data_IF_120595978630
#
_entry.id   IF_120595978630
#
_cell.length_a   1.000
_cell.length_b   1.000
_cell.length_c   1.000
_cell.angle_alpha   90.00
_cell.angle_beta   90.00
_cell.angle_gamma   90.00
#
_symmetry.space_group_name_H-M   'P 1'
#
loop_
_entity.id
_entity.type
_entity.pdbx_description
1 polymer ?
#
# COMPACT_ATOMS: atom_id res chain seq x y z
N UNK A 1 2.82 -4.02 5.59
CA UNK A 1 2.69 -2.63 5.27
C UNK A 1 2.76 -2.21 3.56
N UNK A 2 1.92 -1.51 3.02
CA UNK A 2 1.33 -1.07 1.49
C UNK A 2 2.02 -0.06 1.04
N UNK A 3 3.04 0.12 0.20
CA UNK A 3 3.33 1.47 -0.92
C UNK A 3 2.67 1.05 -1.81
N UNK A 4 3.47 2.27 -2.40
CA UNK A 4 3.16 3.01 -3.86
C UNK A 4 3.67 1.70 -5.28
N UNK A 5 4.50 2.04 -5.75
CA UNK A 5 5.54 1.35 -6.44
C UNK A 5 6.90 1.24 -5.91
N UNK A 6 7.35 -0.08 -6.63
CA UNK A 6 9.00 -0.03 -7.09
C UNK A 6 9.47 1.38 -7.55
N UNK A 7 10.76 2.18 -7.19
CA UNK A 7 11.72 2.76 -8.05
C UNK A 7 12.79 2.26 -8.65
N UNK A 8 13.39 2.73 -8.71
CA UNK A 8 14.59 2.42 -10.00
C UNK A 8 15.67 1.30 -9.03
N UNK A 9 15.71 1.46 -8.06
CA UNK A 9 16.68 0.75 -7.62
C UNK A 9 15.87 -0.73 -6.91
N UNK A 10 14.66 -0.74 -6.70
CA UNK A 10 13.88 -1.77 -6.43
C UNK A 10 13.36 -2.44 -7.47
N UNK A 11 13.11 -1.61 -8.74
CA UNK A 11 13.32 -2.61 -10.36
C UNK A 11 14.32 -3.53 -10.22
N UNK A 12 15.46 -2.88 -10.44
CA UNK A 12 16.94 -3.62 -10.75
C UNK A 12 17.01 -4.67 -9.18
N UNK A 13 16.78 -4.69 -8.28
CA UNK A 13 17.21 -5.93 -7.18
C UNK A 13 15.85 -6.75 -7.02
N UNK A 14 14.76 -6.41 -7.39
CA UNK A 14 13.46 -7.43 -7.49
C UNK A 14 13.29 -7.41 -5.89
N UNK A 15 13.36 -6.33 -5.01
CA UNK A 15 13.33 -6.29 -3.64
C UNK A 15 12.13 -4.50 -3.55
N UNK A 16 11.32 -4.97 -2.86
CA UNK A 16 10.43 -3.83 -2.07
C UNK A 16 11.47 -2.99 -1.11
N UNK A 17 11.52 -1.45 -1.26
CA UNK A 17 12.03 -0.58 -0.18
C UNK A 17 13.28 -0.67 0.31
N UNK A 18 13.95 -1.07 -1.21
CA UNK A 18 15.64 -1.01 -1.06
C UNK A 18 16.51 0.88 -0.75
N UNK A 19 15.68 1.56 -1.88
CA UNK A 19 16.60 2.63 -1.38
C UNK A 19 16.10 3.50 -0.12
N UNK A 20 16.86 4.74 -0.24
CA UNK A 20 17.02 5.69 0.99
C UNK A 20 15.61 5.67 1.46
N UNK A 21 14.46 5.12 0.85
CA UNK A 21 12.94 5.60 1.36
C UNK A 21 12.92 4.29 2.22
N UNK A 22 13.68 3.29 1.77
CA UNK A 22 13.83 2.26 2.38
C UNK A 22 14.52 2.12 3.83
N UNK A 23 15.82 2.19 3.45
CA UNK A 23 16.29 2.69 5.13
C UNK A 23 15.73 3.46 5.89
N UNK A 24 15.11 4.41 5.27
CA UNK A 24 14.13 5.17 6.86
C UNK A 24 13.27 4.41 7.32
N UNK A 25 12.55 3.79 6.13
CA UNK A 25 11.23 2.60 6.59
C UNK A 25 11.88 1.78 7.77
N UNK A 26 13.39 1.26 7.26
CA UNK A 26 13.55 0.29 8.32
C UNK A 26 14.00 0.89 9.85
N UNK A 27 14.56 2.30 10.21
CA UNK A 27 14.44 2.66 10.94
C UNK A 27 13.33 3.27 11.72
N UNK A 28 12.56 3.62 10.89
CA UNK A 28 10.80 3.96 11.78
C UNK A 28 10.26 2.55 12.51
N UNK A 29 10.46 1.47 11.37
CA UNK A 29 10.15 -0.32 12.21
C UNK A 29 11.23 -0.65 13.68
N UNK A 30 12.46 -0.14 13.37
CA UNK A 30 12.73 -0.55 14.59
C UNK A 30 12.58 0.42 15.78
N UNK A 31 12.21 1.89 15.62
CA UNK A 31 11.54 2.49 16.96
C UNK A 31 10.48 2.41 17.24
N UNK A 32 9.39 1.38 16.58
CA UNK A 32 8.43 0.80 17.02
C UNK A 32 8.94 -0.55 17.93
N UNK A 33 9.85 -1.58 17.50
CA UNK A 33 10.50 -2.73 17.97
C UNK A 33 9.75 -4.31 16.92
N UNK A 34 9.94 -3.29 15.86
CA UNK A 34 9.56 -4.42 14.80
C UNK A 34 11.28 -4.56 12.91
N UNK A 35 10.92 -5.31 12.95
CA UNK A 35 12.15 -5.99 12.14
C UNK A 35 11.64 -6.13 10.42
N UNK A 36 12.01 -5.37 9.45
CA UNK A 36 11.32 -6.03 8.10
C UNK A 36 10.97 -7.91 8.05
N UNK A 37 11.72 -8.55 8.73
CA UNK A 37 11.39 -10.09 8.93
C UNK A 37 10.29 -10.34 9.52
N UNK A 38 9.83 -9.28 10.53
CA UNK A 38 8.74 -9.50 11.26
C UNK A 38 7.51 -9.03 10.51
N UNK A 39 7.76 -8.58 9.45
CA UNK A 39 6.44 -7.65 8.61
C UNK A 39 6.62 -8.17 7.30
N UNK A 40 5.27 -7.95 6.62
CA UNK A 40 5.18 -8.04 5.53
C UNK A 40 5.56 -6.92 4.67
N UNK A 41 5.58 -6.45 3.42
CA UNK A 41 5.84 -5.03 2.80
C UNK A 41 5.71 -5.59 1.42
N UNK A 42 4.52 -4.88 0.84
CA UNK A 42 4.16 -5.09 -0.31
C UNK A 42 3.66 -3.68 -0.91
N UNK A 43 3.42 -3.55 -2.49
CA UNK A 43 3.08 -2.34 -3.22
C UNK A 43 1.95 -2.63 -4.29
N UNK A 44 0.92 -1.13 -4.20
CA UNK A 44 0.02 -1.27 -5.12
C UNK A 44 0.13 -1.55 -6.52
N UNK A 45 1.13 -1.48 -6.76
CA UNK A 45 1.80 -2.06 -8.19
C UNK A 45 3.01 -2.48 -8.65
N UNK A 46 3.29 -4.14 -8.82
CA UNK A 46 4.14 -4.67 -8.70
C UNK A 46 5.66 -4.29 -10.12
N UNK A 47 5.07 -3.53 -10.67
CA UNK A 47 6.08 -2.82 -11.70
C UNK A 47 6.34 -1.34 -11.26
N UNK A 48 7.62 -1.00 -11.79
CA UNK A 48 8.37 -0.05 -11.81
C UNK A 48 7.49 1.21 -12.58
N UNK A 49 6.34 2.23 -12.05
CA UNK A 49 5.60 3.26 -13.16
C UNK A 49 6.48 4.20 -13.51
N UNK A 50 6.79 4.33 -15.13
CA UNK A 50 7.89 5.21 -15.45
C UNK A 50 7.50 6.33 -16.42
N UNK A 51 7.84 7.54 -16.49
CA UNK A 51 7.33 8.30 -17.32
C UNK A 51 7.53 7.77 -18.97
N UNK A 52 8.69 7.71 -18.82
CA UNK A 52 9.20 6.84 -20.41
C UNK A 52 10.02 5.35 -20.29
N UNK A 53 9.11 4.45 -20.62
CA UNK A 53 9.67 2.95 -20.38
C UNK A 53 10.52 2.67 -21.12
N UNK A 54 10.85 3.56 -21.99
CA UNK A 54 11.86 3.45 -23.48
C UNK A 54 13.52 3.52 -22.92
N UNK A 55 13.30 4.15 -21.72
CA UNK A 55 14.32 4.89 -21.04
C UNK A 55 14.38 4.08 -19.95
N UNK A 56 14.54 3.04 -19.03
CA UNK A 56 13.92 2.79 -17.79
C UNK A 56 15.57 3.37 -17.06
N UNK A 57 16.91 3.35 -17.76
CA UNK A 57 18.06 4.26 -16.77
C UNK A 57 17.85 5.67 -16.68
N UNK A 58 17.03 6.47 -17.18
CA UNK A 58 16.76 7.88 -17.00
C UNK A 58 16.80 8.18 -16.37
N UNK A 59 17.42 9.50 -15.32
CA UNK A 59 17.01 9.97 -13.71
C UNK A 59 15.98 10.94 -14.18
N UNK A 60 15.24 10.60 -13.24
CA UNK A 60 13.28 11.12 -12.59
C UNK A 60 12.42 10.66 -13.78
N UNK A 61 12.86 9.51 -13.80
CA UNK A 61 12.07 8.46 -14.77
C UNK A 61 9.93 7.81 -13.85
N UNK A 62 11.04 8.25 -12.23
CA UNK A 62 9.57 7.67 -11.50
C UNK A 62 8.45 8.31 -11.93
N UNK A 63 6.90 7.97 -11.60
CA UNK A 63 5.97 8.41 -11.60
C UNK A 63 5.13 7.84 -10.67
N UNK A 64 4.07 8.50 -10.03
CA UNK A 64 2.86 7.82 -9.66
C UNK A 64 2.18 6.96 -10.62
N UNK A 65 1.88 5.58 -9.91
CA UNK A 65 0.72 5.05 -11.22
C UNK A 65 -0.55 5.47 -11.58
N UNK A 66 -1.22 5.03 -12.50
CA UNK A 66 -2.27 5.39 -12.73
C UNK A 66 -3.62 4.81 -12.05
N UNK A 67 -4.44 5.09 -11.33
CA UNK A 67 -5.54 4.26 -10.58
C UNK A 67 -5.65 2.60 -11.92
N UNK A 68 -5.99 2.65 -12.93
CA UNK A 68 -5.93 1.93 -14.01
C UNK A 68 -4.72 0.64 -14.12
N UNK A 69 -3.49 1.26 -13.80
CA UNK A 69 -2.33 0.43 -13.29
C UNK A 69 -3.05 -0.14 -11.76
N UNK A 70 -3.07 0.67 -10.65
CA UNK A 70 -3.21 0.23 -9.65
C UNK A 70 -4.15 -1.03 -9.97
N UNK A 71 -5.29 -0.51 -10.19
CA UNK A 71 -6.66 -1.63 -10.28
C UNK A 71 -5.74 -2.97 -11.37
N UNK A 72 -5.28 -2.82 -12.31
CA UNK A 72 -5.04 -4.02 -13.10
C UNK A 72 -4.12 -5.31 -12.01
N UNK A 73 -2.88 -4.15 -11.31
CA UNK A 73 -2.08 -4.53 -10.23
C UNK A 73 -2.94 -5.53 -8.61
N UNK A 74 -4.31 -4.95 -8.89
CA UNK A 74 -4.61 -5.44 -7.53
C UNK A 74 -5.21 -6.49 -7.72
N UNK A 75 -5.04 -7.78 -8.31
CA UNK A 75 -5.43 -9.10 -7.81
C UNK A 75 -4.72 -9.62 -7.03
N UNK A 76 -2.89 -9.04 -7.31
CA UNK A 76 -2.21 -10.13 -6.80
C UNK A 76 -1.64 -9.08 -5.50
N UNK A 77 -2.13 -8.03 -5.24
CA UNK A 77 -2.25 -7.80 -3.57
C UNK A 77 -3.45 -7.87 -2.68
N UNK A 78 -4.90 -8.28 -3.81
CA UNK A 78 -5.65 -8.98 -2.88
C UNK A 78 -5.10 -10.50 -2.27
N UNK A 79 -4.46 -11.09 -3.18
CA UNK A 79 -4.11 -12.32 -3.10
C UNK A 79 -3.26 -12.56 -1.74
N UNK A 80 -2.22 -11.52 -1.53
CA UNK A 80 -1.32 -11.10 -0.58
C UNK A 80 -1.69 -11.53 0.70
N UNK A 81 -2.94 -10.31 0.55
CA UNK A 81 -3.75 -9.65 2.05
C UNK A 81 -4.35 -10.69 2.15
N UNK A 82 -5.41 -11.78 1.45
CA UNK A 82 -6.11 -12.86 1.94
C UNK A 82 -5.38 -14.11 2.49
N UNK A 83 -3.95 -14.24 1.75
CA UNK A 83 -2.64 -15.68 2.46
C UNK A 83 -2.53 -15.08 3.92
N UNK A 84 -2.11 -13.62 4.08
CA UNK A 84 -1.16 -12.98 5.09
C UNK A 84 -2.54 -13.01 6.33
N UNK A 85 -3.68 -12.58 6.00
CA UNK A 85 -5.13 -12.32 7.17
C UNK A 85 -4.12 -11.25 8.15
N UNK A 86 -3.61 -10.01 7.80
CA UNK A 86 -3.02 -9.11 9.00
C UNK A 86 -4.11 -8.13 9.97
N UNK A 87 -3.56 -8.36 10.96
CA UNK A 87 -4.74 -7.69 11.54
C UNK A 87 -4.51 -6.44 11.56
N UNK A 88 -3.68 -5.29 11.16
CA UNK A 88 -3.44 -3.85 10.89
C UNK A 88 -2.71 -3.75 9.54
N UNK A 89 -3.24 -3.11 8.44
CA UNK A 89 -2.22 -2.48 6.95
C UNK A 89 -1.80 -1.50 7.02
N UNK A 90 -0.68 -0.76 7.55
CA UNK A 90 0.22 0.88 7.22
C UNK A 90 0.02 0.81 5.71
N UNK A 91 -0.79 1.96 5.71
CA UNK A 91 -0.48 2.31 3.97
C UNK A 91 0.44 3.59 3.96
N UNK A 92 1.11 3.34 3.07
CA UNK A 92 2.79 4.65 3.08
C UNK A 92 2.40 5.76 2.03
N UNK A 93 1.73 6.69 2.23
CA UNK A 93 1.32 7.77 1.33
C UNK A 93 -0.03 7.54 0.81
N UNK A 94 -0.44 8.75 0.01
CA UNK A 94 -1.87 8.89 -0.49
C UNK A 94 -2.06 8.35 -1.98
N UNK A 95 -1.24 7.28 -2.57
CA UNK A 95 -1.15 6.61 -3.80
C UNK A 95 -2.26 5.38 -3.15
N UNK A 96 -1.36 4.86 -2.14
CA UNK A 96 -1.77 3.45 -1.15
C UNK A 96 -2.91 3.27 -0.60
N UNK A 97 -2.98 4.86 0.34
CA UNK A 97 -3.85 4.88 0.73
C UNK A 97 -5.36 5.08 0.06
N UNK A 98 -5.36 5.90 -1.44
CA UNK A 98 -6.62 6.14 -1.74
C UNK A 98 -7.05 4.40 -2.85
N UNK A 99 -5.98 3.78 -2.74
CA UNK A 99 -6.21 2.46 -3.55
C UNK A 99 -6.78 1.75 -2.98
N UNK A 100 -6.52 1.40 -1.60
CA UNK A 100 -6.76 0.33 -0.20
C UNK A 100 -8.25 0.87 0.00
N UNK A 101 -8.44 2.10 0.56
CA UNK A 101 -9.26 2.54 1.08
C UNK A 101 -10.82 3.01 -0.02
N UNK A 102 -10.25 3.02 -1.21
CA UNK A 102 -11.59 3.78 -2.12
C UNK A 102 -11.78 5.06 -1.84
N UNK A 103 -10.60 5.88 -1.56
CA UNK A 103 -11.31 7.23 -0.87
C UNK A 103 -10.18 8.44 -1.65
N UNK A 104 -10.96 9.64 -2.00
CA UNK A 104 -10.15 10.95 -2.87
C UNK A 104 -9.65 11.30 -1.58
N UNK A 105 -9.75 11.35 -0.32
CA UNK A 105 -9.14 12.28 0.50
C UNK A 105 -7.97 12.38 0.57
N UNK A 106 -7.22 13.66 0.68
CA UNK A 106 -5.17 13.66 0.90
C UNK A 106 -4.96 13.34 1.86
N UNK A 107 -4.08 12.82 2.05
CA UNK A 107 -2.86 11.87 3.23
C UNK A 107 -3.41 12.43 4.76
N UNK A 108 -2.81 14.01 4.71
CA UNK A 108 -2.57 14.44 5.67
C UNK A 108 -4.30 14.57 6.72
N UNK A 109 -5.53 14.50 5.71
CA UNK A 109 -6.80 14.12 6.81
C UNK A 109 -6.89 13.25 6.96
N UNK A 110 -6.26 12.20 6.70
CA UNK A 110 -7.03 10.70 6.76
C UNK A 110 -5.82 9.96 7.72
N UNK A 111 -4.30 10.61 7.76
CA UNK A 111 -3.55 9.41 8.55
C UNK A 111 -4.02 9.98 9.87
N UNK A 112 -3.56 8.89 10.73
CA UNK A 112 -3.71 8.92 12.51
C UNK A 112 -4.42 8.35 12.91
N UNK A 113 -5.93 7.91 12.19
CA UNK A 113 -6.41 7.12 12.39
C UNK A 113 -7.06 5.36 11.95
N UNK A 114 -7.11 4.84 12.37
CA UNK A 114 -7.53 3.43 12.57
C UNK A 114 -8.87 3.38 11.84
N UNK A 115 -8.89 2.84 10.41
CA UNK A 115 -9.95 2.87 9.54
C UNK A 115 -10.03 1.14 9.44
N UNK A 116 -12.23 0.69 9.52
CA UNK A 116 -11.83 -0.67 8.37
C UNK A 116 -11.52 -1.02 7.49
N UNK A 117 -10.77 -2.33 6.73
CA UNK A 117 -10.32 -2.15 5.48
C UNK A 117 -11.61 -2.27 4.77
N UNK A 118 -12.37 -1.98 3.73
CA UNK A 118 -13.48 -2.03 3.20
C UNK A 118 -13.20 -3.53 2.21
N UNK A 119 -14.04 -3.80 2.21
CA UNK A 119 -14.33 -5.37 1.38
C UNK A 119 -14.30 -5.66 0.25
N UNK A 120 -14.54 -4.15 -0.40
CA UNK A 120 -14.38 -3.40 -1.58
C UNK A 120 -13.36 -2.53 -2.12
N UNK A 121 -12.10 -2.95 -2.72
CA UNK A 121 -11.07 -1.61 -2.88
C UNK A 121 -11.09 -1.92 -4.38
N UNK A 122 -10.24 -0.53 -5.10
CA UNK A 122 -10.16 -0.60 -6.59
C UNK A 122 -10.87 -0.46 -7.18
N UNK A 123 -11.69 0.62 -7.26
CA UNK A 123 -12.93 0.54 -8.01
C UNK A 123 -12.84 1.96 -8.77
N UNK A 124 -12.15 1.61 -10.09
CA UNK A 124 -12.11 2.44 -11.11
C UNK A 124 -13.53 1.99 -11.80
N UNK A 125 -14.57 3.32 -12.05
CA UNK A 125 -15.55 2.83 -13.10
C UNK A 125 -14.62 2.93 -14.63
N UNK A 126 -14.23 1.41 -15.13
CA UNK A 126 -13.67 0.91 -16.76
C UNK A 126 -14.76 1.69 -17.28
N UNK A 127 -14.52 2.88 -18.25
CA UNK A 127 -15.97 2.94 -19.30
C UNK A 127 -15.64 2.22 -20.59
N UNK A 128 -16.70 1.52 -21.34
CA UNK A 128 -17.05 0.28 -21.94
C UNK A 128 -15.67 -0.37 -22.78
N UNK A 129 -14.65 -0.17 -22.92
CA UNK A 129 -13.68 -0.19 -23.99
C UNK A 129 -12.80 -1.33 -23.90
N UNK A 130 -12.62 -2.13 -22.54
CA UNK A 130 -11.72 -3.46 -22.12
C UNK A 130 -12.31 -4.68 -22.93
N UNK A 131 -11.31 -4.90 -24.28
CA UNK A 131 -11.24 -6.21 -25.14
C UNK A 131 -11.40 -7.61 -24.25
N UNK A 132 -11.81 -7.16 -22.46
CA UNK A 132 -11.80 -8.54 -21.76
C UNK A 132 -12.87 -8.76 -21.28
N UNK A 133 -14.70 -8.29 -22.03
CA UNK A 133 -15.60 -9.31 -21.88
C UNK A 133 -15.59 -10.84 -21.18
N UNK A 134 -15.30 -10.97 -20.02
CA UNK A 134 -16.13 -12.47 -19.55
C UNK A 134 -15.50 -12.56 -18.48
N UNK A 135 -16.39 -11.98 -17.17
CA UNK A 135 -16.29 -12.77 -15.97
C UNK A 135 -15.60 -12.78 -14.93
N UNK A 136 -15.17 -11.04 -14.52
CA UNK A 136 -15.07 -11.06 -13.08
C UNK A 136 -16.08 -10.92 -12.81
N UNK A 137 -16.45 -12.09 -11.65
CA UNK A 137 -17.86 -11.95 -10.52
C UNK A 137 -17.40 -10.46 -9.91
N UNK A 138 -18.29 -9.52 -9.46
CA UNK A 138 -17.90 -8.39 -8.72
C UNK A 138 -17.77 -8.97 -7.50
N UNK A 139 -16.49 -7.74 -7.02
CA UNK A 139 -16.02 -8.42 -5.23
C UNK A 139 -14.60 -8.37 -5.31
N UNK A 140 -13.39 -7.81 -5.14
CA UNK A 140 -12.90 -7.81 -4.48
C UNK A 140 -12.36 -9.06 -3.62
N UNK A 141 -11.87 -9.98 -4.22
CA UNK A 141 -11.51 -11.19 -3.19
C UNK A 141 -12.56 -12.27 -3.89
N UNK A 142 -13.11 -12.21 -5.10
CA UNK A 142 -13.56 -13.54 -6.03
C UNK A 142 -13.34 -14.52 -5.52
N UNK A 143 -13.68 -15.70 -5.51
CA UNK A 143 -13.42 -16.91 -5.22
C UNK A 143 -12.79 -17.42 -4.08
N UNK A 144 -13.57 -16.82 -2.56
CA UNK A 144 -13.26 -17.25 -1.29
C UNK A 144 -14.39 -17.23 -0.42
N UNK A 145 -14.69 -18.27 -0.17
CA UNK A 145 -15.79 -18.30 0.46
C UNK A 145 -16.55 -17.47 2.13
N UNK A 146 -17.73 -17.55 2.58
CA UNK A 146 -18.02 -16.46 3.51
C UNK A 146 -17.03 -16.46 5.02
N UNK A 147 -16.39 -18.12 5.26
CA UNK A 147 -15.62 -18.21 6.16
C UNK A 147 -13.94 -17.45 5.78
N UNK A 148 -13.67 -17.78 4.99
CA UNK A 148 -12.45 -17.23 4.31
C UNK A 148 -12.47 -15.55 4.35
N UNK A 149 -13.42 -15.00 3.82
CA UNK A 149 -13.84 -13.58 4.02
C UNK A 149 -13.80 -12.58 5.44
N UNK A 150 -14.65 -13.66 6.39
CA UNK A 150 -14.29 -13.20 8.19
C UNK A 150 -13.29 -12.67 8.77
N UNK A 151 -12.14 -13.25 8.70
CA UNK A 151 -11.07 -12.23 8.94
C UNK A 151 -10.48 -11.47 8.52
N UNK A 152 -10.79 -10.98 6.58
CA UNK A 152 -10.35 -9.97 6.55
C UNK A 152 -11.78 -8.77 6.75
N UNK A 153 -12.80 -8.92 6.97
CA UNK A 153 -13.15 -8.05 7.58
C UNK A 153 -12.91 -7.41 8.63
N UNK A 154 -12.09 -7.89 9.97
CA UNK A 154 -11.19 -7.41 10.84
C UNK A 154 -10.25 -6.62 10.73
N UNK A 155 -9.61 -6.55 9.31
CA UNK A 155 -8.52 -6.06 9.13
C UNK A 155 -8.63 -4.35 9.09
N UNK A 156 -7.95 -3.63 10.30
CA UNK A 156 -7.71 -2.02 9.91
C UNK A 156 -6.64 -1.51 9.01
N UNK A 157 -7.08 -0.73 8.50
CA UNK A 157 -6.11 0.44 7.90
C UNK A 157 -5.34 1.14 8.29
N UNK A 158 -4.48 1.52 8.73
CA UNK A 158 -3.69 2.78 9.29
C UNK A 158 -2.87 3.63 8.29
N UNK A 159 -3.24 5.23 7.67
CA UNK A 159 -2.56 5.63 6.71
C UNK A 159 -1.44 6.83 7.33
N UNK A 160 -0.45 6.32 6.68
CA UNK A 160 0.70 7.41 6.99
C UNK A 160 1.07 8.43 6.12
N UNK A 161 1.94 8.66 6.37
CA UNK A 161 3.11 9.75 5.01
C UNK A 161 4.06 8.59 4.72
N UNK A 162 4.55 8.55 3.31
CA UNK A 162 5.61 7.92 2.45
C UNK A 162 7.03 8.33 3.07
N UNK A 163 8.07 7.43 3.38
CA UNK A 163 8.90 7.51 3.96
C UNK A 163 10.22 8.77 2.64
N UNK A 164 9.53 8.55 1.56
CA UNK A 164 9.83 9.63 0.97
C UNK A 164 9.62 11.06 0.91
N UNK A 165 8.32 10.94 1.14
CA UNK A 165 7.78 12.58 1.79
C UNK A 165 8.60 13.15 3.09
N UNK A 166 8.90 12.29 3.99
CA UNK A 166 9.73 12.80 5.06
C UNK A 166 11.32 12.91 5.05
N UNK A 167 11.45 12.34 4.06
CA UNK A 167 12.94 12.87 3.31
C UNK A 167 12.75 14.12 2.77
N UNK A 168 12.20 14.30 2.24
CA UNK A 168 11.94 15.87 1.51
C UNK A 168 11.66 16.82 2.23
N UNK A 169 10.33 16.43 3.43
CA UNK A 169 9.73 17.41 4.39
C UNK A 169 10.12 16.84 5.80
N UNK A 170 11.19 17.65 6.83
CA UNK A 170 11.63 16.58 7.91
C UNK A 170 10.27 17.12 8.74
N UNK A 171 9.40 18.49 8.79
CA UNK A 171 8.88 18.37 9.36
C UNK A 171 7.40 17.38 9.53
N UNK A 172 7.19 16.41 8.67
CA UNK A 172 5.97 15.44 8.99
C UNK A 172 6.62 14.43 9.32
N UNK A 173 7.75 14.19 10.16
CA UNK A 173 8.37 12.96 11.08
C UNK A 173 7.41 13.07 11.92
N UNK A 174 7.50 14.36 12.82
CA UNK A 174 6.27 14.11 14.19
C UNK A 174 5.25 14.03 13.87
N UNK A 175 4.35 14.19 12.60
CA UNK A 175 2.77 13.35 12.52
C UNK A 175 3.42 12.02 12.04
N UNK A 176 4.13 11.40 11.36
CA UNK A 176 4.26 10.33 11.13
C UNK A 176 5.06 9.21 12.61
N UNK A 177 5.48 9.79 13.72
CA UNK A 177 5.86 9.60 14.43
C UNK A 177 4.41 8.94 15.14
N UNK A 178 3.70 9.80 15.28
CA UNK A 178 2.44 9.67 16.08
C UNK A 178 1.93 8.47 15.59
N UNK A 179 1.69 8.06 14.27
CA UNK A 179 0.76 6.90 13.48
C UNK A 179 1.52 5.72 13.84
N UNK A 180 2.78 6.09 13.91
CA UNK A 180 3.74 4.52 13.93
C UNK A 180 3.71 3.90 15.89
N UNK A 181 3.15 4.85 16.72
CA UNK A 181 3.02 4.74 18.24
C UNK A 181 1.47 4.43 18.31
N UNK A 182 0.88 4.43 17.49
CA UNK A 182 -0.77 4.36 17.06
C UNK A 182 -1.04 2.48 16.46
N UNK A 183 0.29 2.79 15.79
CA UNK A 183 0.57 1.51 15.18
C UNK A 183 0.28 0.33 16.19
N UNK A 184 1.87 0.78 17.29
CA UNK A 184 2.60 -0.31 17.86
C UNK A 184 1.78 -0.82 19.73
N UNK A 185 0.92 0.45 19.68
CA UNK A 185 0.19 0.48 20.48
C UNK A 185 -1.17 -0.32 20.22
N UNK A 186 -1.71 -0.24 19.23
CA UNK A 186 -3.24 -1.25 18.65
C UNK A 186 -2.57 -2.71 18.33
N UNK A 187 -0.87 -2.75 17.72
CA UNK A 187 -0.48 -4.22 17.78
C UNK A 187 -0.34 -4.81 19.07
N UNK A 188 -0.78 -4.35 20.07
CA UNK A 188 -0.11 -5.08 21.51
C UNK A 188 -1.58 -5.45 22.46
N UNK A 189 -2.76 -4.74 22.05
CA UNK A 189 -3.77 -5.13 22.44
C UNK A 189 -4.23 -6.30 21.65
N UNK A 190 -5.10 -7.37 22.85
CA UNK A 190 -5.41 -8.93 22.13
C UNK A 190 -6.60 -8.48 20.86
N UNK A 191 -7.13 -9.24 20.23
CA UNK A 191 -7.16 -9.28 19.10
C UNK A 191 -9.15 -9.25 19.61
#
# INVERSE_FOLDING_TARGET
MIGEGPGYQEDHKGEPFVGRSGQLLDKMLEAIGFSRKTVYIANIVKCHPMVNPQTPEEHGNDRPPTPLEAETCSPILQQQIAVIRPRIILTLGSPATKALLGTQEGISKIRGKLVPMPMTYFKVKLEETDLFEKKVKEGAFSGLTAEQRAPLEKIQVLPTYHPAALLRNPNLKKDAWEDLKLLRDALRKPA
#
